data_IF_787084736848
#
_entry.id   IF_787084736848
#
_cell.length_a   1.000
_cell.length_b   1.000
_cell.length_c   1.000
_cell.angle_alpha   90.00
_cell.angle_beta   90.00
_cell.angle_gamma   90.00
#
_symmetry.space_group_name_H-M   'P 1'
#
loop_
_entity.id
_entity.type
_entity.pdbx_description
1 polymer ?
#
# COMPACT_ATOMS: atom_id res chain seq x y z
N UNK A 1 -8.45 -9.10 4.01
CA UNK A 1 -7.88 -9.23 2.68
C UNK A 1 -6.82 -7.85 2.37
N UNK A 2 -5.59 -7.89 2.07
CA UNK A 2 -4.86 -7.06 1.76
C UNK A 2 -4.68 -5.81 0.42
N UNK A 3 -5.06 -4.83 0.41
CA UNK A 3 -5.22 -4.24 -1.20
C UNK A 3 -4.05 -3.90 -1.29
N UNK A 4 -3.11 -3.65 -2.03
CA UNK A 4 -1.94 -2.65 -2.61
C UNK A 4 -2.78 -1.40 -4.29
N UNK A 5 -2.48 -0.69 -3.60
CA UNK A 5 -2.15 0.62 -4.83
C UNK A 5 -0.62 0.78 -4.92
N UNK A 6 -0.35 0.01 -6.00
CA UNK A 6 0.98 0.95 -6.45
C UNK A 6 0.76 2.19 -7.53
N UNK A 7 2.10 2.79 -7.55
CA UNK A 7 2.51 3.83 -8.49
C UNK A 7 2.24 3.89 -9.76
N UNK A 8 1.54 4.20 -10.77
CA UNK A 8 1.64 3.71 -12.28
C UNK A 8 3.03 4.25 -12.69
N UNK A 9 3.58 3.16 -13.22
CA UNK A 9 5.22 3.46 -13.71
C UNK A 9 5.22 3.83 -15.34
N UNK A 10 3.82 3.80 -15.87
CA UNK A 10 3.81 3.91 -17.28
C UNK A 10 3.69 5.46 -17.66
N UNK A 11 4.70 5.83 -18.02
CA UNK A 11 4.10 7.08 -18.83
C UNK A 11 3.56 7.10 -20.34
N UNK A 12 2.38 8.28 -20.03
CA UNK A 12 0.75 8.06 -20.74
C UNK A 12 -0.10 7.40 -20.33
N UNK A 13 -0.50 6.63 -18.90
CA UNK A 13 -1.54 6.61 -18.73
C UNK A 13 -1.78 6.85 -17.51
N UNK A 14 -2.54 8.05 -16.87
CA UNK A 14 -2.91 8.47 -15.55
C UNK A 14 -4.34 8.22 -14.64
N UNK A 15 -4.99 7.24 -14.69
CA UNK A 15 -5.44 6.12 -14.42
C UNK A 15 -4.79 5.71 -13.19
N UNK A 16 -5.40 6.11 -11.74
CA UNK A 16 -5.10 5.57 -10.50
C UNK A 16 -6.12 3.81 -10.17
N UNK A 17 -5.35 3.17 -9.72
CA UNK A 17 -6.46 1.65 -9.47
C UNK A 17 -7.31 1.98 -8.79
N UNK A 18 -7.46 2.76 -7.76
CA UNK A 18 -8.59 3.08 -7.32
C UNK A 18 -8.96 4.98 -6.65
N UNK A 19 -9.87 5.07 -6.92
CA UNK A 19 -10.06 6.87 -5.86
C UNK A 19 -10.18 6.54 -4.35
N UNK A 20 -10.00 7.79 -3.59
CA UNK A 20 -10.19 7.51 -2.06
C UNK A 20 -12.00 7.16 -1.64
N UNK A 21 -12.63 7.08 -2.39
CA UNK A 21 -14.36 6.91 -2.04
C UNK A 21 -14.16 5.54 -2.25
N UNK A 22 -13.60 4.94 -3.48
CA UNK A 22 -13.54 3.30 -3.24
C UNK A 22 -12.50 2.87 -1.98
N UNK A 23 -11.84 3.37 -1.85
CA UNK A 23 -10.60 3.08 -0.73
C UNK A 23 -11.30 2.79 1.01
N UNK A 24 -12.05 4.02 0.72
CA UNK A 24 -12.97 3.96 2.13
C UNK A 24 -13.87 2.67 2.34
N UNK A 25 -14.61 2.32 1.33
CA UNK A 25 -15.70 1.17 1.23
C UNK A 25 -14.82 0.09 1.11
N UNK A 26 -13.17 0.40 0.80
CA UNK A 26 -12.43 -1.35 0.96
C UNK A 26 -12.33 -1.45 2.49
N UNK A 27 -11.74 -0.51 2.92
CA UNK A 27 -11.34 -0.27 4.38
C UNK A 27 -12.78 -0.06 5.20
N UNK A 28 -14.23 0.35 5.24
CA UNK A 28 -15.30 0.01 5.91
C UNK A 28 -15.79 -1.72 5.96
N UNK A 29 -15.72 -2.35 4.67
CA UNK A 29 -15.85 -3.62 4.46
C UNK A 29 -14.61 -4.62 5.15
N UNK A 30 -13.58 -4.29 5.74
CA UNK A 30 -12.32 -4.92 6.50
C UNK A 30 -11.56 -4.82 6.06
N UNK A 31 -10.67 -5.14 4.59
CA UNK A 31 -10.00 -4.83 4.12
C UNK A 31 -8.62 -3.70 4.43
N UNK A 32 -7.80 -4.16 4.58
CA UNK A 32 -6.64 -3.02 4.73
C UNK A 32 -5.86 -3.18 3.50
N UNK A 33 -5.82 -1.32 3.17
CA UNK A 33 -5.75 -0.72 1.99
C UNK A 33 -4.22 0.12 2.16
N UNK A 34 -3.62 -0.34 0.99
CA UNK A 34 -2.13 -0.17 1.26
C UNK A 34 -1.97 0.94 0.03
N UNK A 35 -1.31 2.32 0.12
CA UNK A 35 -1.47 2.89 -1.29
C UNK A 35 0.14 3.75 -1.03
N UNK A 36 0.73 3.37 -2.34
CA UNK A 36 1.70 4.01 -2.88
C UNK A 36 2.15 5.22 -2.88
N UNK A 37 3.04 6.27 -2.21
CA UNK A 37 3.33 7.63 -2.14
C UNK A 37 3.37 8.21 -3.52
N UNK A 38 2.24 8.96 -3.67
CA UNK A 38 2.15 9.80 -4.95
C UNK A 38 1.49 9.09 -6.17
N UNK A 39 1.24 7.77 -6.05
CA UNK A 39 0.23 6.65 -6.55
C UNK A 39 -1.20 7.86 -7.46
N UNK A 40 -1.89 8.77 -6.48
CA UNK A 40 -2.75 9.63 -6.86
C UNK A 40 -2.23 10.54 -7.47
N UNK A 41 -1.24 11.45 -7.88
CA UNK A 41 -0.62 12.76 -8.06
C UNK A 41 -0.84 12.75 -10.06
N UNK A 42 -1.14 11.80 -10.23
CA UNK A 42 -1.91 11.64 -12.16
C UNK A 42 -2.77 11.78 -11.76
N UNK A 43 -3.80 11.13 -10.98
CA UNK A 43 -5.45 11.81 -10.81
C UNK A 43 -5.96 12.75 -10.12
N UNK A 44 -4.98 13.68 -9.66
CA UNK A 44 -5.53 14.92 -8.82
C UNK A 44 -5.74 14.03 -7.49
N UNK A 45 -5.43 13.26 -6.87
CA UNK A 45 -5.69 13.15 -5.70
C UNK A 45 -4.32 13.20 -4.49
N UNK A 46 -4.29 13.73 -4.04
CA UNK A 46 -3.06 13.95 -2.47
C UNK A 46 -3.43 12.81 -1.52
N UNK A 47 -1.83 12.33 -0.74
CA UNK A 47 -1.57 11.14 -0.38
C UNK A 47 -2.70 11.28 1.37
N UNK A 48 -2.90 12.32 1.44
CA UNK A 48 -3.74 12.71 2.51
C UNK A 48 -5.11 12.35 2.63
N UNK A 49 -5.17 12.65 1.27
CA UNK A 49 -6.95 12.18 0.77
C UNK A 49 -7.37 10.62 1.36
N UNK A 50 -5.94 9.66 0.57
CA UNK A 50 -6.00 8.40 1.15
C UNK A 50 -5.95 8.39 2.45
N UNK A 51 -5.65 8.90 3.23
CA UNK A 51 -5.10 8.38 4.51
C UNK A 51 -6.13 8.99 5.33
N UNK A 52 -7.06 10.02 4.61
CA UNK A 52 -8.30 10.09 5.35
C UNK A 52 -9.37 9.04 4.99
N UNK A 53 -9.53 8.49 4.29
CA UNK A 53 -9.96 7.36 3.83
C UNK A 53 -10.01 5.97 4.57
N UNK A 54 -8.90 6.27 5.52
CA UNK A 54 -8.60 4.64 5.68
C UNK A 54 -7.24 3.89 5.54
N UNK A 55 -6.92 4.70 4.18
CA UNK A 55 -5.37 3.85 3.58
C UNK A 55 -4.16 3.94 4.38
N UNK A 56 -3.13 3.11 4.63
CA UNK A 56 -1.68 3.40 4.85
C UNK A 56 -0.83 3.57 3.42
N UNK A 57 -0.33 4.75 4.03
CA UNK A 57 0.80 5.63 2.85
C UNK A 57 1.97 4.73 3.02
N UNK A 58 2.40 4.04 2.09
CA UNK A 58 3.71 3.25 1.93
C UNK A 58 5.07 3.68 0.80
N UNK A 59 5.50 4.04 1.84
CA UNK A 59 6.75 4.51 0.59
C UNK A 59 7.48 3.61 -0.63
N UNK A 60 7.35 2.24 -0.04
CA UNK A 60 8.46 1.01 -1.09
C UNK A 60 7.68 0.32 -1.84
N UNK A 61 7.61 -0.63 -2.79
CA UNK A 61 7.29 -1.69 -2.98
C UNK A 61 7.31 -2.92 -1.98
N UNK A 62 8.68 -2.73 -1.64
CA UNK A 62 8.80 -4.26 -0.29
C UNK A 62 7.60 -4.37 0.73
N UNK A 63 6.81 -3.09 1.01
CA UNK A 63 6.34 -3.64 2.25
C UNK A 63 4.57 -3.20 1.81
N UNK A 64 4.27 -3.29 0.76
CA UNK A 64 3.18 -4.06 0.38
C UNK A 64 3.16 -5.40 0.30
N UNK A 65 1.95 -6.03 1.11
CA UNK A 65 1.80 -7.44 1.15
C UNK A 65 1.64 -7.97 0.41
N UNK A 66 2.86 -9.27 -0.06
CA UNK A 66 2.01 -9.84 -1.24
C UNK A 66 1.18 -10.15 -1.66
N UNK A 67 0.11 -9.97 -2.92
CA UNK A 67 -1.03 -10.26 -3.37
C UNK A 67 -1.32 -11.63 -3.50
N UNK A 68 -1.01 -12.92 -2.97
CA UNK A 68 -0.95 -14.05 -3.39
C UNK A 68 -1.96 -14.49 -2.01
N UNK A 69 -2.92 -15.69 -2.88
CA UNK A 69 -3.37 -17.04 -2.15
C UNK A 69 -3.00 -17.82 -1.46
N UNK A 70 -3.20 -18.00 -0.51
CA UNK A 70 -3.05 -19.37 0.67
C UNK A 70 -1.82 -20.42 0.90
N UNK A 71 -0.83 -20.04 0.31
CA UNK A 71 0.68 -21.23 0.84
C UNK A 71 1.64 -20.68 0.63
N UNK A 72 2.01 -19.53 1.45
CA UNK A 72 3.16 -18.75 1.49
C UNK A 72 3.94 -18.52 2.90
N UNK A 73 4.81 -19.40 3.17
CA UNK A 73 5.77 -19.75 3.98
C UNK A 73 6.87 -18.87 3.98
N UNK A 74 7.47 -17.66 4.43
CA UNK A 74 8.63 -16.83 4.73
C UNK A 74 8.56 -15.22 4.68
N UNK A 75 8.20 -14.74 5.66
CA UNK A 75 8.58 -13.20 5.97
C UNK A 75 9.41 -13.72 7.32
N UNK A 76 10.69 -13.87 6.83
CA UNK A 76 11.63 -13.80 7.75
C UNK A 76 12.54 -12.68 7.16
N UNK A 77 12.62 -11.37 7.85
CA UNK A 77 13.84 -10.33 7.66
C UNK A 77 13.87 -9.58 8.67
N UNK A 78 13.67 -10.73 9.84
CA UNK A 78 14.80 -10.01 11.50
C UNK A 78 15.90 -9.00 10.63
N UNK A 79 15.51 -7.75 10.60
CA UNK A 79 16.75 -7.34 10.70
C UNK A 79 17.45 -6.95 12.18
N UNK A 80 18.06 -7.47 12.65
CA UNK A 80 19.86 -7.57 13.03
C UNK A 80 19.52 -6.99 14.37
N UNK A 81 20.21 -8.37 15.10
CA UNK A 81 20.51 -8.61 16.52
C UNK A 81 21.68 -7.09 16.74
N UNK A 82 21.00 -6.69 17.51
CA UNK A 82 22.58 -5.52 18.14
C UNK A 82 22.00 -5.98 19.95
N UNK A 83 21.86 -6.67 20.55
CA UNK A 83 22.29 -6.32 21.84
C UNK A 83 23.46 -7.46 21.62
N UNK A 84 24.65 -6.72 21.55
CA UNK A 84 25.86 -7.29 22.30
C UNK A 84 25.72 -6.37 23.82
N UNK A 85 25.62 -6.68 24.51
CA UNK A 85 26.10 -6.42 25.49
C UNK A 85 27.27 -7.12 26.40
N UNK A 86 28.26 -6.32 26.26
CA UNK A 86 29.84 -6.61 26.80
C UNK A 86 30.68 -5.02 26.88
#
# INVERSE_FOLDING_TARGET
MLVGIPKEIKKSEFRVAAIPAGVKTLCETGHKVFVERRAGEGSGFSDEEFKKAGAEIIKDKKNSPPCYPEDAPGYEERVCNSRCSS
#
